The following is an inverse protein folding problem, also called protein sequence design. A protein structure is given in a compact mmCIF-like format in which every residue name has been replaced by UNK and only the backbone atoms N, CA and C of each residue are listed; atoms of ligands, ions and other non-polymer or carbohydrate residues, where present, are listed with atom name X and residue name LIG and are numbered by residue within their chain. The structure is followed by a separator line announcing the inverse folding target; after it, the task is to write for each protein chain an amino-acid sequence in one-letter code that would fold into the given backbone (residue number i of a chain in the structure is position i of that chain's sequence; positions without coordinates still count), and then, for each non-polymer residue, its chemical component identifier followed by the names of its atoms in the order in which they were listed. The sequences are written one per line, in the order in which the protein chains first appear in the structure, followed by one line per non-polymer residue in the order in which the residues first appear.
data_IF_160202669932
#
_entry.id   IF_160202669932
#
_cell.length_a   1.000
_cell.length_b   1.000
_cell.length_c   1.000
_cell.angle_alpha   90.00
_cell.angle_beta   90.00
_cell.angle_gamma   90.00
#
_symmetry.space_group_name_H-M   'P 1'
#
loop_
_entity.id
_entity.type
_entity.pdbx_description
1 polymer ?
#
# COMPACT_ATOMS: atom_id res chain seq x y z
N UNK A 1 -3.00 2.91 -2.14
CA UNK A 1 -1.60 3.19 -1.58
C UNK A 1 -2.64 3.38 0.08
N UNK A 2 -3.43 4.00 0.09
CA UNK A 2 -4.42 3.99 1.13
C UNK A 2 -4.00 3.02 2.39
N UNK A 3 -4.51 1.91 1.92
CA UNK A 3 -4.35 0.38 2.69
C UNK A 3 -2.68 0.15 2.87
N UNK A 4 -2.00 -0.01 2.10
CA UNK A 4 -0.83 0.06 2.25
C UNK A 4 0.40 0.72 3.28
N UNK A 5 0.02 2.47 3.42
CA UNK A 5 0.80 2.99 4.17
C UNK A 5 -0.28 3.25 5.91
N UNK A 6 -1.19 2.48 5.79
CA UNK A 6 -2.03 2.44 6.83
C UNK A 6 -1.50 1.11 7.50
N UNK A 7 -0.40 0.78 7.65
CA UNK A 7 0.10 -0.73 7.99
C UNK A 7 -0.40 -2.19 7.55
N UNK A 8 -1.58 -2.12 6.48
CA UNK A 8 -2.61 -3.21 6.47
C UNK A 8 -2.13 -4.31 6.12
N UNK A 9 -1.56 -5.18 6.18
CA UNK A 9 -1.23 -6.68 5.13
C UNK A 9 -2.21 -6.70 4.19
N UNK A 10 -1.08 -7.54 3.18
CA UNK A 10 -1.91 -7.62 1.91
C UNK A 10 -3.26 -8.59 2.28
N UNK A 11 -3.37 -9.54 3.01
CA UNK A 11 -4.72 -9.95 3.32
C UNK A 11 -5.60 -9.13 4.11
N UNK A 12 -4.96 -7.89 4.69
CA UNK A 12 -6.45 -7.27 5.33
C UNK A 12 -6.63 -6.60 4.26
N UNK A 13 -5.80 -6.03 3.40
CA UNK A 13 -6.32 -5.24 2.14
C UNK A 13 -7.25 -6.13 1.06
N UNK A 14 -6.91 -7.01 1.07
CA UNK A 14 -7.82 -8.32 0.42
C UNK A 14 -9.17 -8.77 1.27
N UNK A 15 -9.18 -9.18 2.31
CA UNK A 15 -10.62 -8.60 2.63
C UNK A 15 -11.31 -7.69 2.61
N UNK A 16 -10.43 -6.05 3.08
CA UNK A 16 -11.27 -4.93 2.56
C UNK A 16 -12.10 -4.87 1.54
N UNK A 17 -11.10 -4.95 0.40
CA UNK A 17 -11.61 -5.04 -1.09
C UNK A 17 -12.26 -6.14 -1.64
N UNK A 18 -12.79 -7.41 -1.05
CA UNK A 18 -13.44 -8.25 -1.45
C UNK A 18 -12.68 -9.00 -2.45
N UNK A 19 -11.19 -8.49 -2.55
CA UNK A 19 -10.48 -9.71 -3.61
C UNK A 19 -9.51 -10.51 -2.88
N UNK A 20 -8.63 -11.39 -3.57
CA UNK A 20 -7.66 -12.37 -3.37
C UNK A 20 -6.55 -11.64 -3.02
N UNK A 21 -5.89 -12.55 -1.98
CA UNK A 21 -4.33 -11.95 -1.66
C UNK A 21 -3.49 -11.63 -2.79
N UNK A 22 -4.04 -12.75 -3.60
CA UNK A 22 -2.72 -12.79 -4.83
C UNK A 22 -3.43 -11.81 -5.72
N UNK A 23 -4.74 -10.82 -6.10
CA UNK A 23 -5.05 -10.01 -6.89
C UNK A 23 -4.28 -8.99 -6.36
N UNK A 24 -4.54 -8.53 -5.17
CA UNK A 24 -3.64 -7.74 -4.21
C UNK A 24 -2.52 -7.57 -4.23
N UNK A 25 -2.09 -8.73 -4.71
CA UNK A 25 -0.20 -8.69 -4.76
C UNK A 25 0.24 -7.93 -5.92
N UNK A 26 -0.72 -8.62 -7.07
CA UNK A 26 -0.43 -8.19 -8.42
C UNK A 26 -1.02 -6.51 -8.54
N UNK A 27 -1.90 -5.95 -8.16
CA UNK A 27 -2.03 -4.70 -8.01
C UNK A 27 -0.86 -4.29 -7.13
N UNK A 28 -0.23 -4.35 -6.33
CA UNK A 28 0.90 -3.87 -5.61
C UNK A 28 2.04 -3.76 -6.39
N UNK A 29 2.45 -4.65 -7.12
CA UNK A 29 3.35 -4.53 -8.04
C UNK A 29 2.92 -3.56 -9.02
N UNK A 30 2.15 -3.68 -9.85
CA UNK A 30 1.51 -2.63 -11.08
C UNK A 30 2.28 -1.25 -10.58
N UNK A 31 1.45 -1.46 -8.75
CA UNK A 31 1.72 0.37 -8.30
C UNK A 31 3.27 0.68 -8.09
N UNK A 32 3.94 -0.07 -7.82
CA UNK A 32 5.01 -0.03 -7.43
C UNK A 32 6.13 0.48 -8.82
N UNK A 33 5.57 -0.86 -9.74
CA UNK A 33 6.45 -0.21 -10.54
C UNK A 33 6.03 1.26 -11.72
N UNK A 34 4.92 1.84 -11.41
CA UNK A 34 3.72 3.04 -11.71
C UNK A 34 4.67 4.07 -11.12
N UNK A 35 5.36 3.38 -9.37
CA UNK A 35 5.99 4.98 -8.46
C UNK A 35 7.79 4.62 -8.66
N UNK A 36 7.96 3.89 -9.59
CA UNK A 36 9.49 3.56 -10.09
C UNK A 36 10.05 2.98 -8.53
N UNK A 37 9.18 2.10 -7.15
CA UNK A 37 9.61 1.84 -5.87
C UNK A 37 9.89 0.21 -6.71
N UNK A 38 11.24 -0.52 -5.37
CA UNK A 38 11.42 -1.67 -5.27
C UNK A 38 10.27 -2.00 -4.11
N UNK A 39 10.18 -1.38 -3.05
CA UNK A 39 9.99 -2.34 -1.63
C UNK A 39 8.38 -1.63 -1.37
N UNK A 40 8.04 -2.31 -0.30
CA UNK A 40 7.06 -1.52 0.60
C UNK A 40 6.93 -0.53 1.06
N UNK A 41 8.19 -0.05 2.14
CA UNK A 41 8.66 1.03 2.63
C UNK A 41 9.36 1.98 1.62
N UNK A 42 9.35 1.82 0.64
CA UNK A 42 10.01 3.19 -0.23
C UNK A 42 8.64 3.45 -0.79
N UNK A 43 7.54 2.40 -1.36
CA UNK A 43 6.24 2.89 -1.25
C UNK A 43 5.69 3.79 -0.41
N UNK A 44 5.65 3.49 0.84
CA UNK A 44 4.74 4.17 1.93
C UNK A 44 5.53 5.38 1.90
N UNK A 45 6.91 5.50 2.15
CA UNK A 45 7.58 7.01 1.91
C UNK A 45 7.12 7.90 0.78
N UNK A 46 6.99 7.65 -0.28
CA UNK A 46 7.06 8.34 -1.53
C UNK A 46 5.16 8.22 -1.39
N UNK A 47 4.35 7.83 -0.95
CA UNK A 47 2.80 7.69 -0.72
C UNK A 47 2.85 9.20 0.73
N UNK A 48 3.14 9.18 1.15
CA UNK A 48 3.83 10.27 2.43
C UNK A 48 3.98 11.26 1.73
N UNK A 49 5.49 11.48 1.27
CA UNK A 49 5.90 12.46 0.29
C UNK A 49 5.12 12.97 -0.42
N UNK A 50 4.45 12.71 -1.14
CA UNK A 50 3.20 12.98 -2.39
C UNK A 50 2.06 13.49 -2.02
N UNK A 51 1.88 13.53 -0.50
CA UNK A 51 0.39 13.30 -0.06
C UNK A 51 -0.72 12.48 -0.48
N UNK A 52 -0.61 11.50 -1.39
CA UNK A 52 -1.08 10.66 -1.54
C UNK A 52 -2.21 9.26 -0.19
N UNK A 53 -1.47 10.32 1.04
CA UNK A 53 -2.01 9.43 2.16
C UNK A 53 -1.63 10.30 2.77
N UNK A 54 -2.72 10.53 4.18
CA UNK A 54 -2.70 11.28 5.30
C UNK A 54 -2.06 10.19 6.03
N UNK A 55 -0.88 10.63 6.44
CA UNK A 55 -0.08 9.71 7.56
C UNK A 55 -1.44 10.15 8.60
N UNK A 56 -1.58 8.86 9.07
CA UNK A 56 -3.13 8.60 10.27
C UNK A 56 -2.64 7.31 10.77
N UNK A 57 -3.06 7.22 11.86
CA UNK A 57 -1.72 7.03 13.17
C UNK A 57 -0.72 6.06 13.05
N UNK A 58 0.42 6.21 13.65
CA UNK A 58 1.23 5.30 13.50
C UNK A 58 0.27 4.63 14.75
N UNK A 59 0.35 2.84 14.46
CA UNK A 59 -0.23 2.28 15.52
C UNK A 59 0.92 2.53 17.31
N UNK A 60 0.02 2.72 17.89
CA UNK A 60 0.61 2.79 19.16
C UNK A 60 -0.09 1.89 19.83
#
# INVERSE_FOLDING_TARGET
LTLISAGMTTAEAARKLGLTPHTVTSYIKILYQKLNVQSRAEAALIAVERGLVKSGPALR
#
